data_IF_364946953234
#
_entry.id   IF_364946953234
#
_cell.length_a   1.000
_cell.length_b   1.000
_cell.length_c   1.000
_cell.angle_alpha   90.00
_cell.angle_beta   90.00
_cell.angle_gamma   90.00
#
_symmetry.space_group_name_H-M   'P 1'
#
loop_
_entity.id
_entity.type
_entity.pdbx_description
1 polymer ?
#
# COMPACT_ATOMS: atom_id res chain seq x y z
N UNK A 1 -35.93 -73.16 -16.60
CA UNK A 1 -36.86 -72.22 -16.47
C UNK A 1 -36.64 -72.08 -15.29
N UNK A 2 -36.24 -70.71 -14.99
CA UNK A 2 -36.40 -69.59 -13.19
C UNK A 2 -35.94 -68.50 -13.84
N UNK A 3 -37.25 -67.57 -13.73
CA UNK A 3 -37.16 -65.92 -13.82
C UNK A 3 -36.43 -65.71 -12.62
N UNK A 4 -35.37 -64.67 -12.41
CA UNK A 4 -35.37 -63.81 -11.66
C UNK A 4 -36.15 -62.47 -11.93
N UNK A 5 -36.51 -61.28 -11.13
CA UNK A 5 -37.30 -60.41 -10.69
C UNK A 5 -36.44 -59.31 -11.02
N UNK A 6 -36.94 -58.47 -11.66
CA UNK A 6 -36.14 -56.91 -12.24
C UNK A 6 -36.88 -55.94 -10.82
N UNK A 7 -35.54 -56.09 -9.60
CA UNK A 7 -36.07 -55.18 -8.42
C UNK A 7 -35.20 -54.60 -7.66
N UNK A 8 -33.75 -54.85 -8.51
CA UNK A 8 -32.36 -54.70 -7.73
C UNK A 8 -31.79 -52.98 -8.58
N UNK A 9 -32.29 -52.35 -9.89
CA UNK A 9 -31.53 -51.74 -10.31
C UNK A 9 -32.31 -50.41 -10.68
N UNK A 10 -33.54 -50.02 -9.22
CA UNK A 10 -33.93 -48.93 -8.61
C UNK A 10 -33.23 -48.71 -7.70
N UNK A 11 -32.45 -49.13 -6.73
CA UNK A 11 -32.29 -48.36 -5.93
C UNK A 11 -31.30 -47.55 -5.75
N UNK A 12 -30.03 -48.07 -7.14
CA UNK A 12 -28.59 -47.35 -7.14
C UNK A 12 -28.67 -46.21 -7.90
N UNK A 13 -30.07 -45.80 -8.35
CA UNK A 13 -30.26 -44.50 -9.11
C UNK A 13 -30.47 -43.29 -8.38
N UNK A 14 -31.11 -43.66 -7.21
CA UNK A 14 -31.72 -42.52 -6.22
C UNK A 14 -30.75 -41.94 -5.16
N UNK A 15 -29.36 -43.18 -4.78
CA UNK A 15 -28.09 -42.43 -4.26
C UNK A 15 -27.50 -41.12 -4.57
N UNK A 16 -27.29 -40.92 -5.87
CA UNK A 16 -26.73 -39.71 -6.37
C UNK A 16 -27.39 -37.95 -6.54
N UNK A 17 -28.68 -37.75 -6.05
CA UNK A 17 -29.35 -36.60 -5.71
C UNK A 17 -29.33 -35.86 -4.39
N UNK A 18 -28.64 -36.37 -3.38
CA UNK A 18 -28.69 -36.20 -1.80
C UNK A 18 -27.42 -35.44 -2.37
N UNK A 19 -26.07 -35.32 -2.78
CA UNK A 19 -25.22 -34.12 -3.04
C UNK A 19 -25.65 -32.98 -3.47
N UNK A 20 -26.47 -31.90 -3.50
CA UNK A 20 -27.08 -30.84 -3.63
C UNK A 20 -25.94 -30.44 -2.24
N UNK A 21 -25.21 -29.93 -2.62
CA UNK A 21 -24.32 -29.08 -1.69
C UNK A 21 -25.49 -27.85 -1.35
N UNK A 22 -25.76 -27.92 0.12
CA UNK A 22 -26.10 -26.95 0.67
C UNK A 22 -24.88 -26.22 1.54
N UNK A 23 -24.54 -25.01 0.28
CA UNK A 23 -23.07 -24.02 0.91
C UNK A 23 -24.63 -23.57 1.57
N UNK A 24 -24.81 -23.83 2.79
CA UNK A 24 -25.10 -22.72 4.07
C UNK A 24 -24.39 -21.77 3.93
N UNK A 25 -24.76 -20.39 3.61
CA UNK A 25 -23.54 -19.29 3.52
C UNK A 25 -23.11 -19.35 4.75
N UNK A 26 -21.78 -19.04 4.95
CA UNK A 26 -21.17 -19.05 6.49
C UNK A 26 -21.69 -17.80 6.93
N UNK A 27 -22.61 -18.19 8.23
CA UNK A 27 -22.90 -16.79 9.07
C UNK A 27 -22.22 -15.39 9.23
N UNK A 28 -20.37 -15.58 8.49
CA UNK A 28 -19.71 -14.62 8.47
C UNK A 28 -20.15 -13.47 7.11
N UNK A 29 -19.70 -12.42 7.25
CA UNK A 29 -19.32 -11.30 6.07
C UNK A 29 -17.69 -11.88 5.92
N UNK A 30 -17.32 -11.84 4.41
CA UNK A 30 -16.14 -12.16 4.06
C UNK A 30 -15.29 -10.93 3.56
N UNK A 31 -14.23 -10.33 3.96
CA UNK A 31 -13.28 -9.36 3.92
C UNK A 31 -11.71 -9.90 3.30
N UNK A 32 -12.03 -9.81 1.93
CA UNK A 32 -10.44 -10.46 1.38
C UNK A 32 -9.08 -9.13 1.34
N UNK A 33 -8.20 -9.89 1.95
CA UNK A 33 -7.15 -9.15 1.72
C UNK A 33 -5.78 -9.55 0.57
N UNK A 34 -6.21 -8.95 -0.64
CA UNK A 34 -5.44 -8.69 -1.67
C UNK A 34 -3.67 -8.60 -1.83
N UNK A 35 -2.52 -9.24 -1.90
CA UNK A 35 -1.34 -8.32 -1.14
C UNK A 35 -0.23 -9.23 -1.69
N UNK A 36 1.10 -8.72 -1.26
CA UNK A 36 2.43 -9.51 -1.85
C UNK A 36 2.71 -10.56 -0.23
N UNK A 37 2.06 -12.01 -0.43
CA UNK A 37 2.61 -12.41 1.06
C UNK A 37 3.57 -13.36 0.66
N UNK A 38 4.47 -13.34 -0.48
CA UNK A 38 6.02 -14.49 -0.92
C UNK A 38 6.10 -13.15 -1.93
N UNK A 39 7.54 -13.36 -1.96
CA UNK A 39 8.39 -12.52 -2.78
C UNK A 39 9.60 -11.19 -1.67
N UNK A 40 10.06 -10.43 -2.69
CA UNK A 40 10.62 -9.31 -1.54
C UNK A 40 10.00 -8.31 -0.86
N UNK A 41 8.74 -8.50 -1.53
CA UNK A 41 7.39 -7.48 -0.43
C UNK A 41 6.87 -8.20 0.12
N UNK A 42 6.79 -9.29 0.55
CA UNK A 42 5.99 -10.33 1.48
C UNK A 42 5.80 -9.50 3.48
N UNK A 43 6.87 -8.60 3.54
CA UNK A 43 7.03 -8.42 4.60
C UNK A 43 5.98 -7.15 4.92
N UNK A 44 5.84 -6.27 3.60
CA UNK A 44 4.54 -5.44 3.93
C UNK A 44 3.39 -5.89 3.66
N UNK A 45 3.03 -6.93 3.10
CA UNK A 45 1.97 -7.60 2.89
C UNK A 45 1.84 -7.92 4.11
N UNK A 46 2.54 -8.98 4.68
CA UNK A 46 2.03 -9.74 5.94
C UNK A 46 1.44 -8.42 6.96
N UNK A 47 2.59 -7.30 6.84
CA UNK A 47 2.19 -6.21 7.72
C UNK A 47 0.51 -6.04 7.67
N UNK A 48 0.35 -5.43 6.65
CA UNK A 48 -0.95 -5.01 5.86
C UNK A 48 -2.07 -6.09 6.27
N UNK A 49 -1.88 -7.58 6.23
CA UNK A 49 -2.82 -8.32 6.28
C UNK A 49 -2.95 -8.79 8.05
N UNK A 50 -1.73 -8.57 8.66
CA UNK A 50 -2.11 -8.74 9.97
C UNK A 50 -2.83 -7.33 11.06
N UNK A 51 -2.49 -6.08 10.49
CA UNK A 51 -3.65 -5.06 10.87
C UNK A 51 -4.93 -4.85 10.50
N UNK A 52 -5.29 -5.85 9.14
CA UNK A 52 -6.42 -6.08 8.91
C UNK A 52 -7.42 -7.35 9.66
N UNK A 53 -6.99 -8.07 10.30
CA UNK A 53 -7.05 -9.06 11.38
C UNK A 53 -7.34 -8.15 12.36
N UNK A 54 -6.33 -7.72 12.98
CA UNK A 54 -6.42 -6.86 14.01
C UNK A 54 -7.63 -6.48 14.22
N UNK A 55 -7.94 -5.59 13.12
CA UNK A 55 -9.02 -4.67 13.11
C UNK A 55 -10.74 -5.74 13.17
N UNK A 56 -10.43 -6.45 12.06
CA UNK A 56 -11.56 -7.19 12.27
C UNK A 56 -11.83 -8.19 13.65
N UNK A 57 -10.85 -8.81 14.27
CA UNK A 57 -10.50 -9.18 15.78
C UNK A 57 -11.17 -8.21 16.63
N UNK A 58 -11.12 -7.26 16.84
CA UNK A 58 -11.51 -6.30 17.57
C UNK A 58 -13.04 -5.95 17.00
N UNK A 59 -13.96 -5.75 16.31
CA UNK A 59 -14.77 -5.64 15.75
C UNK A 59 -15.40 -6.65 16.52
N UNK A 60 -14.99 -7.94 16.02
CA UNK A 60 -16.01 -9.29 16.30
C UNK A 60 -15.71 -9.61 17.74
N UNK A 61 -14.65 -9.20 18.83
CA UNK A 61 -15.02 -8.87 20.02
C UNK A 61 -16.18 -8.11 20.73
N UNK A 62 -15.74 -7.06 20.35
CA UNK A 62 -16.70 -6.14 20.28
C UNK A 62 -18.20 -5.73 19.89
N UNK A 63 -19.12 -7.14 18.87
CA UNK A 63 -20.05 -7.31 18.41
C UNK A 63 -20.11 -6.47 18.07
N UNK A 64 -19.26 -6.03 17.17
CA UNK A 64 -19.97 -4.14 16.93
C UNK A 64 -20.83 -4.52 15.43
N UNK A 65 -21.09 -5.60 14.73
CA UNK A 65 -21.66 -6.03 13.50
C UNK A 65 -22.79 -7.66 14.26
N UNK A 66 -23.95 -7.99 13.35
CA UNK A 66 -24.66 -8.81 14.27
C UNK A 66 -24.42 -10.14 13.43
N UNK A 67 -23.29 -10.37 12.44
CA UNK A 67 -22.77 -11.08 11.99
C UNK A 67 -21.12 -10.62 11.93
N UNK A 68 -20.19 -12.37 12.35
CA UNK A 68 -18.75 -12.28 11.88
C UNK A 68 -18.27 -11.62 10.72
N UNK A 69 -17.12 -10.83 11.49
CA UNK A 69 -16.29 -10.95 9.91
C UNK A 69 -15.16 -11.79 9.76
N UNK A 70 -14.96 -12.06 8.68
CA UNK A 70 -14.07 -12.92 8.19
C UNK A 70 -13.12 -12.01 7.56
N UNK A 71 -11.42 -12.63 7.61
CA UNK A 71 -10.43 -12.16 6.61
C UNK A 71 -10.29 -13.27 5.73
N UNK A 72 -9.79 -13.40 4.84
CA UNK A 72 -9.60 -14.21 3.80
C UNK A 72 -8.27 -13.58 3.08
N UNK A 73 -6.97 -14.44 3.02
CA UNK A 73 -5.97 -13.66 2.37
C UNK A 73 -5.77 -14.20 0.90
N UNK A 74 -5.12 -13.60 0.25
CA UNK A 74 -4.84 -14.11 -0.90
C UNK A 74 -3.00 -12.84 -1.52
N UNK A 75 -2.47 -13.93 -1.95
CA UNK A 75 -1.47 -13.54 -2.45
C UNK A 75 -1.32 -13.28 -3.77
N UNK A 76 -1.02 -11.89 -4.29
CA UNK A 76 -0.70 -11.74 -5.44
C UNK A 76 0.64 -10.91 -6.01
N UNK A 77 1.00 -11.95 -4.96
CA UNK A 77 2.81 -11.50 -5.58
C UNK A 77 3.43 -10.27 -5.93
N UNK A 78 2.86 -9.33 -5.74
CA UNK A 78 3.19 -8.40 -5.97
C UNK A 78 3.51 -7.86 -7.43
N UNK A 79 2.55 -8.96 -8.46
CA UNK A 79 2.49 -9.25 -9.61
C UNK A 79 1.24 -8.22 -10.08
N UNK A 80 1.21 -7.16 -11.52
CA UNK A 80 -0.08 -6.91 -11.92
C UNK A 80 -0.68 -8.19 -12.36
N UNK A 81 -0.29 -9.02 -13.19
CA UNK A 81 -1.20 -10.54 -13.61
C UNK A 81 -1.70 -11.11 -12.39
N UNK A 82 -1.07 -11.80 -11.66
CA UNK A 82 -1.69 -12.15 -10.28
C UNK A 82 -2.12 -11.88 -9.44
N UNK A 83 -2.49 -9.59 -9.24
CA UNK A 83 -3.60 -9.42 -8.58
C UNK A 83 -5.05 -9.61 -9.31
N UNK A 84 -4.35 -9.40 -11.15
CA UNK A 84 -5.90 -9.74 -12.01
C UNK A 84 -6.56 -11.21 -11.84
N UNK A 85 -5.47 -12.02 -11.64
CA UNK A 85 -5.91 -13.43 -11.40
C UNK A 85 -7.03 -13.50 -10.34
N UNK A 86 -6.06 -13.13 -8.83
CA UNK A 86 -6.47 -12.94 -7.65
C UNK A 86 -8.16 -12.27 -7.19
N UNK A 87 -7.93 -11.11 -8.17
CA UNK A 87 -9.38 -10.28 -8.50
C UNK A 87 -10.45 -11.16 -8.89
N UNK A 88 -10.01 -11.86 -10.37
CA UNK A 88 -11.24 -12.86 -10.75
C UNK A 88 -11.56 -13.81 -9.83
N UNK A 89 -10.75 -14.43 -8.57
CA UNK A 89 -11.17 -15.15 -7.70
C UNK A 89 -12.37 -15.18 -6.57
N UNK A 90 -11.41 -13.52 -6.01
CA UNK A 90 -12.73 -13.06 -4.84
C UNK A 90 -13.75 -12.55 -5.90
N UNK A 91 -14.14 -12.37 -7.27
CA UNK A 91 -15.30 -12.05 -7.49
C UNK A 91 -16.38 -12.81 -7.63
N UNK A 92 -15.81 -14.20 -8.49
CA UNK A 92 -16.35 -15.52 -8.48
C UNK A 92 -17.11 -15.42 -6.83
N UNK A 93 -16.77 -15.20 -6.01
CA UNK A 93 -17.57 -15.93 -4.92
C UNK A 93 -17.85 -14.64 -4.26
N UNK A 94 -19.74 -14.95 -3.97
CA UNK A 94 -20.56 -14.09 -3.78
C UNK A 94 -20.45 -13.32 -2.28
N UNK A 95 -19.88 -14.30 -1.13
CA UNK A 95 -19.48 -14.15 0.47
C UNK A 95 -18.41 -13.13 0.30
N UNK A 96 -17.73 -12.33 -0.73
CA UNK A 96 -16.88 -11.01 -0.60
C UNK A 96 -17.44 -9.99 -0.79
N UNK A 97 -17.21 -8.87 0.81
CA UNK A 97 -18.02 -7.72 0.38
C UNK A 97 -17.00 -6.64 0.08
N UNK A 98 -15.61 -6.77 0.47
CA UNK A 98 -15.18 -5.75 0.26
C UNK A 98 -13.65 -6.55 0.06
N UNK A 99 -12.85 -5.61 -0.57
CA UNK A 99 -11.33 -6.03 -0.74
C UNK A 99 -10.33 -4.87 0.13
N UNK A 100 -9.02 -5.04 0.90
CA UNK A 100 -8.38 -4.66 1.01
C UNK A 100 -6.74 -4.74 0.60
N UNK A 101 -6.26 -4.05 0.13
CA UNK A 101 -5.05 -3.93 -0.87
C UNK A 101 -5.51 -3.07 -2.01
N UNK A 102 -4.67 -3.42 -3.52
CA UNK A 102 -3.46 -4.15 -3.17
C UNK A 102 -2.38 -2.91 -2.58
N UNK A 103 -0.92 -3.80 -2.33
CA UNK A 103 0.47 -2.91 -1.96
C UNK A 103 0.62 -2.19 -2.84
N UNK A 104 0.71 -2.73 -3.94
CA UNK A 104 1.48 -1.85 -5.42
C UNK A 104 0.68 -0.85 -6.44
N UNK A 105 0.92 -0.18 -7.03
CA UNK A 105 0.23 0.62 -8.09
C UNK A 105 -0.39 0.18 -9.30
N UNK A 106 0.63 -0.64 -9.59
CA UNK A 106 0.40 -1.84 -10.56
C UNK A 106 -0.43 -2.39 -10.88
N UNK A 107 -0.59 -3.38 -9.65
CA UNK A 107 -1.65 -4.87 -9.19
C UNK A 107 -3.15 -4.07 -8.55
N UNK A 108 -2.69 -2.57 -8.37
CA UNK A 108 -4.11 -1.70 -8.22
C UNK A 108 -5.06 -1.32 -9.22
N UNK A 109 -3.92 -1.01 -10.43
CA UNK A 109 -4.19 -0.60 -11.50
C UNK A 109 -5.05 -1.31 -12.39
N UNK A 110 -4.31 -2.85 -12.37
CA UNK A 110 -5.17 -4.00 -13.41
C UNK A 110 -6.27 -4.95 -12.20
N UNK A 111 -6.05 -5.08 -10.83
CA UNK A 111 -7.18 -5.52 -10.62
C UNK A 111 -8.67 -4.88 -9.88
N UNK A 112 -8.14 -3.52 -9.85
CA UNK A 112 -9.31 -2.68 -9.67
C UNK A 112 -10.48 -3.19 -11.15
N UNK A 113 -10.13 -3.23 -11.97
CA UNK A 113 -11.32 -3.05 -13.19
C UNK A 113 -11.82 -4.23 -13.20
N UNK A 114 -11.30 -5.57 -12.77
CA UNK A 114 -12.18 -6.21 -12.69
C UNK A 114 -12.76 -6.67 -11.32
N UNK A 115 -12.43 -5.95 -10.29
CA UNK A 115 -13.73 -5.54 -8.61
C UNK A 115 -14.80 -4.84 -9.64
N UNK A 116 -14.44 -3.76 -10.40
CA UNK A 116 -15.70 -2.69 -10.97
C UNK A 116 -16.89 -3.56 -11.52
N UNK A 117 -16.11 -4.22 -11.83
CA UNK A 117 -17.31 -5.50 -12.93
C UNK A 117 -18.51 -6.21 -11.99
N UNK A 118 -17.62 -6.00 -10.65
CA UNK A 118 -18.59 -6.95 -9.60
C UNK A 118 -19.36 -6.18 -8.26
N UNK A 119 -18.87 -4.87 -9.21
CA UNK A 119 -18.82 -4.11 -7.77
C UNK A 119 -18.48 -4.29 -6.84
N UNK A 120 -17.46 -4.50 -6.43
CA UNK A 120 -16.68 -5.22 -4.90
C UNK A 120 -16.00 -3.90 -4.33
N UNK A 121 -16.13 -3.32 -3.46
CA UNK A 121 -15.51 -1.89 -3.25
C UNK A 121 -13.58 -2.60 -2.72
N UNK A 122 -12.87 -1.91 -3.33
CA UNK A 122 -11.52 -1.88 -2.95
C UNK A 122 -10.61 -0.86 -2.47
N UNK A 123 -10.44 -1.12 -1.05
CA UNK A 123 -9.49 0.30 -0.66
C UNK A 123 -8.12 -0.02 -0.56
N UNK A 124 -6.99 0.89 -1.04
CA UNK A 124 -6.27 0.35 -1.00
C UNK A 124 -5.53 1.06 0.12
N UNK A 125 -4.31 0.39 1.16
CA UNK A 125 -3.92 1.25 1.96
C UNK A 125 -2.66 1.64 1.76
N UNK A 126 -1.84 1.33 0.57
CA UNK A 126 -0.59 1.45 0.08
C UNK A 126 -0.60 2.29 -1.52
N UNK A 127 -1.13 1.87 -2.14
CA UNK A 127 -0.86 2.28 -3.64
C UNK A 127 -1.11 4.05 -3.57
N UNK A 128 -0.18 4.62 -3.85
CA UNK A 128 -0.24 5.82 -3.96
C UNK A 128 -0.17 6.65 -5.19
N UNK A 129 -0.24 6.16 -6.83
CA UNK A 129 -0.50 6.32 -7.67
C UNK A 129 -2.06 7.49 -8.57
N UNK A 130 -1.94 8.44 -8.91
CA UNK A 130 -3.03 9.09 -9.10
C UNK A 130 -3.71 8.51 -10.24
N UNK A 131 -3.54 7.20 -11.43
CA UNK A 131 -3.91 6.58 -11.68
C UNK A 131 -4.83 5.29 -11.52
N UNK A 132 -4.42 4.77 -10.21
CA UNK A 132 -5.20 4.14 -9.48
C UNK A 132 -6.23 4.27 -9.18
N UNK A 133 -7.22 5.68 -8.94
CA UNK A 133 -8.27 6.16 -8.54
C UNK A 133 -9.08 7.23 -9.76
N UNK A 134 -8.30 7.47 -10.47
CA UNK A 134 -8.37 8.91 -11.93
C UNK A 134 -8.84 8.08 -13.21
N UNK A 135 -8.39 6.67 -13.42
CA UNK A 135 -8.68 5.87 -14.30
C UNK A 135 -10.38 5.27 -14.09
N UNK A 136 -11.23 4.92 -13.25
CA UNK A 136 -12.15 5.33 -12.79
C UNK A 136 -13.20 6.18 -13.50
N UNK A 137 -12.71 7.01 -14.06
CA UNK A 137 -13.63 8.55 -14.45
C UNK A 137 -13.32 8.51 -16.29
N UNK A 138 -12.35 7.07 -16.77
CA UNK A 138 -12.51 6.97 -18.11
C UNK A 138 -13.53 6.18 -18.80
N UNK A 139 -13.67 6.62 -20.39
CA UNK A 139 -15.12 5.86 -20.94
C UNK A 139 -14.55 4.44 -20.84
N UNK A 140 -13.78 4.02 -20.60
CA UNK A 140 -13.80 2.50 -20.67
C UNK A 140 -13.48 1.44 -19.58
N UNK A 141 -13.78 2.54 -18.27
CA UNK A 141 -14.12 1.41 -17.10
C UNK A 141 -15.31 0.92 -16.72
N UNK A 142 -15.08 -0.46 -16.32
CA UNK A 142 -16.06 -1.84 -16.59
C UNK A 142 -17.45 -1.40 -15.87
N UNK A 143 -17.30 -0.55 -14.73
CA UNK A 143 -18.65 -0.83 -13.72
C UNK A 143 -18.48 0.57 -12.56
N UNK A 144 -19.02 0.50 -11.94
CA UNK A 144 -19.44 1.78 -10.73
C UNK A 144 -17.53 2.27 -10.19
N UNK A 145 -17.72 3.15 -9.57
CA UNK A 145 -16.58 4.23 -9.10
C UNK A 145 -16.26 2.65 -7.33
N UNK A 146 -15.07 1.60 -7.83
CA UNK A 146 -15.16 0.99 -6.29
C UNK A 146 -14.05 1.31 -5.51
N UNK A 147 -13.16 2.02 -6.29
CA UNK A 147 -11.59 2.72 -5.99
C UNK A 147 -11.86 3.39 -4.97
N UNK A 148 -10.88 2.75 -3.68
CA UNK A 148 -11.08 4.12 -2.67
C UNK A 148 -9.56 3.80 -1.84
N UNK A 149 -8.94 5.12 -1.36
CA UNK A 149 -7.69 5.14 -0.98
C UNK A 149 -7.51 6.02 0.07
N UNK A 150 -6.81 5.31 1.40
CA UNK A 150 -6.97 6.00 2.82
C UNK A 150 -5.06 6.64 2.28
N UNK A 151 -4.20 6.40 1.78
CA UNK A 151 -3.22 7.50 1.73
C UNK A 151 -2.91 8.61 0.97
N UNK A 152 -2.64 9.58 1.23
CA UNK A 152 -1.59 10.50 -0.08
C UNK A 152 -1.08 10.11 -1.19
N UNK A 153 -1.37 10.73 -2.57
CA UNK A 153 -1.43 10.76 -3.51
C UNK A 153 0.26 11.14 -3.79
N UNK A 154 1.02 10.59 -4.81
CA UNK A 154 2.28 10.50 -5.57
C UNK A 154 2.39 12.36 -6.40
N UNK A 155 1.62 12.59 -6.66
CA UNK A 155 1.11 14.51 -6.92
C UNK A 155 1.74 15.09 -5.68
N UNK A 156 0.86 14.96 -4.67
CA UNK A 156 0.81 15.50 -3.53
C UNK A 156 2.67 14.99 -2.66
N UNK A 157 2.59 14.11 -3.03
CA UNK A 157 4.23 13.02 -2.14
C UNK A 157 5.44 13.58 -3.07
N UNK A 158 5.46 13.43 -4.15
CA UNK A 158 6.74 14.08 -5.39
C UNK A 158 6.81 15.56 -5.19
N UNK A 159 5.61 16.87 -4.80
CA UNK A 159 5.76 17.83 -4.75
C UNK A 159 6.61 18.07 -3.40
N UNK A 160 6.51 17.45 -2.49
CA UNK A 160 6.30 17.63 -1.18
C UNK A 160 7.82 17.38 -0.83
N UNK A 161 8.52 16.56 -2.07
CA UNK A 161 9.85 16.06 -1.59
C UNK A 161 10.77 17.15 -2.62
N UNK A 162 9.89 17.39 -3.46
CA UNK A 162 10.94 18.15 -4.38
C UNK A 162 11.09 19.19 -3.87
N UNK A 163 9.79 19.95 -2.78
CA UNK A 163 10.45 21.24 -2.50
C UNK A 163 10.99 21.09 -0.85
N UNK A 164 11.30 19.89 -0.78
CA UNK A 164 12.11 19.60 0.42
C UNK A 164 13.65 19.43 0.00
N UNK A 165 13.87 19.02 -0.96
CA UNK A 165 15.05 19.18 -1.33
C UNK A 165 15.84 20.32 -2.31
N UNK A 166 14.83 20.83 -3.02
CA UNK A 166 14.80 22.66 -2.75
C UNK A 166 15.36 23.31 -2.04
N UNK A 167 14.07 23.53 -0.87
CA UNK A 167 14.32 24.50 -0.07
C UNK A 167 14.75 23.83 1.01
N UNK A 168 15.07 22.82 1.84
CA UNK A 168 15.62 22.59 2.74
C UNK A 168 17.34 21.84 2.76
N UNK A 169 17.54 21.37 1.56
CA UNK A 169 18.85 20.55 1.27
C UNK A 169 19.23 21.94 0.56
N UNK A 170 18.86 22.94 -0.04
CA UNK A 170 19.40 23.78 -1.21
C UNK A 170 20.07 23.27 -2.62
N UNK A 171 19.58 21.90 -3.42
CA UNK A 171 19.77 21.22 -4.45
C UNK A 171 19.35 22.10 -4.97
N UNK A 172 20.00 22.26 -6.52
CA UNK A 172 19.65 22.79 -7.78
C UNK A 172 19.83 22.00 -8.32
N UNK A 173 20.34 20.97 -8.89
CA UNK A 173 20.72 19.76 -9.59
C UNK A 173 20.34 18.88 -8.74
N UNK A 174 19.57 17.81 -9.46
CA UNK A 174 19.53 16.57 -8.76
C UNK A 174 19.26 15.64 -10.34
N UNK A 175 19.74 14.02 -9.65
CA UNK A 175 19.55 12.89 -10.58
C UNK A 175 18.51 12.25 -10.37
N UNK A 176 17.78 11.39 -11.04
CA UNK A 176 16.29 10.73 -11.22
C UNK A 176 16.97 9.17 -10.93
N UNK A 177 16.47 8.39 -9.95
CA UNK A 177 16.82 7.00 -10.37
C UNK A 177 15.38 6.45 -10.40
N UNK A 178 14.72 5.28 -11.12
CA UNK A 178 13.11 5.13 -11.12
C UNK A 178 13.44 3.85 -11.25
N UNK A 179 12.51 3.21 -10.88
CA UNK A 179 11.58 1.94 -11.01
C UNK A 179 10.47 2.22 -12.45
N UNK A 180 10.57 0.81 -13.04
CA UNK A 180 9.64 1.20 -14.16
C UNK A 180 8.82 0.67 -13.91
N UNK A 181 7.64 1.01 -12.55
CA UNK A 181 6.75 0.89 -11.92
C UNK A 181 5.90 1.75 -12.27
N UNK A 182 4.17 1.89 -12.63
CA UNK A 182 3.51 2.84 -11.90
C UNK A 182 3.86 3.23 -10.85
N UNK A 183 4.11 3.09 -9.83
CA UNK A 183 4.74 3.72 -8.29
C UNK A 183 5.86 4.97 -8.96
N UNK A 184 6.92 3.88 -9.24
CA UNK A 184 8.21 5.09 -9.08
C UNK A 184 8.23 5.70 -10.55
N UNK A 185 7.47 5.59 -11.80
CA UNK A 185 7.60 6.37 -12.72
C UNK A 185 6.68 7.36 -12.47
N UNK A 186 5.35 7.57 -11.73
CA UNK A 186 4.64 8.18 -11.62
C UNK A 186 4.94 9.39 -9.84
N UNK A 187 5.79 8.89 -9.56
CA UNK A 187 6.41 9.73 -8.20
C UNK A 187 7.75 10.32 -9.12
N UNK A 188 8.88 9.42 -9.85
CA UNK A 188 9.12 10.24 -10.79
C UNK A 188 8.94 12.23 -10.99
N UNK A 189 7.96 11.66 -12.19
CA UNK A 189 7.16 12.39 -12.42
C UNK A 189 6.56 13.79 -11.79
N UNK A 190 5.53 13.55 -10.89
CA UNK A 190 5.61 14.59 -9.71
C UNK A 190 6.52 15.41 -9.39
N UNK A 191 8.26 14.66 -8.53
CA UNK A 191 9.32 14.98 -8.61
C UNK A 191 9.57 15.96 -9.62
N UNK A 192 9.72 16.42 -10.94
CA UNK A 192 10.22 16.57 -12.19
C UNK A 192 9.94 17.44 -12.09
N UNK A 193 8.37 17.53 -12.14
CA UNK A 193 7.44 18.43 -12.56
C UNK A 193 7.67 19.90 -11.45
N UNK A 194 7.75 19.08 -10.01
CA UNK A 194 7.65 20.40 -8.98
C UNK A 194 9.10 20.98 -8.77
N UNK A 195 10.17 19.76 -9.15
CA UNK A 195 11.55 20.82 -9.07
C UNK A 195 11.46 21.66 -10.07
N UNK A 196 11.34 21.28 -10.80
CA UNK A 196 11.94 22.28 -12.38
C UNK A 196 10.67 23.32 -12.07
N UNK A 197 9.73 23.35 -12.05
CA UNK A 197 8.88 24.38 -11.69
C UNK A 197 9.54 25.45 -10.26
N UNK A 198 10.36 24.69 -9.34
CA UNK A 198 10.78 25.43 -8.37
C UNK A 198 12.23 26.46 -9.06
N UNK A 199 12.78 26.26 -10.38
CA UNK A 199 13.87 26.58 -10.79
C UNK A 199 15.15 25.74 -10.83
N UNK A 200 14.71 24.23 -10.00
CA UNK A 200 15.66 23.31 -9.77
C UNK A 200 15.83 22.71 -11.52
N UNK A 201 17.34 21.22 -11.87
CA UNK A 201 17.27 21.18 -13.07
C UNK A 201 17.81 19.59 -12.72
N UNK A 202 17.57 18.80 -13.59
CA UNK A 202 17.35 17.45 -13.71
C UNK A 202 18.27 17.05 -14.36
N UNK A 203 19.83 16.74 -13.90
CA UNK A 203 20.54 16.53 -14.66
C UNK A 203 21.22 15.45 -15.07
N UNK A 204 20.71 14.70 -14.50
CA UNK A 204 20.64 12.83 -14.99
C UNK A 204 19.49 11.63 -14.49
N UNK A 205 19.24 10.66 -14.95
CA UNK A 205 18.31 10.06 -14.55
C UNK A 205 18.82 8.42 -15.22
N UNK A 206 18.87 7.93 -14.49
CA UNK A 206 18.49 6.35 -14.80
C UNK A 206 17.04 5.67 -14.21
N UNK A 207 16.44 4.75 -15.39
CA UNK A 207 15.56 3.74 -15.44
C UNK A 207 15.82 2.46 -15.29
N UNK A 208 15.40 1.81 -14.64
CA UNK A 208 15.66 0.33 -14.38
C UNK A 208 14.35 -0.44 -14.39
N UNK A 209 14.27 -1.76 -14.58
CA UNK A 209 12.87 -3.11 -13.93
C UNK A 209 12.96 -3.42 -12.89
N UNK A 210 11.68 -3.30 -11.78
CA UNK A 210 11.87 -3.98 -10.77
C UNK A 210 12.66 -4.98 -10.48
N UNK A 211 13.23 -5.05 -9.97
CA UNK A 211 13.92 -6.50 -9.23
C UNK A 211 15.23 -6.62 -9.63
N UNK A 212 15.84 -5.24 -10.27
CA UNK A 212 17.72 -4.58 -10.46
C UNK A 212 18.26 -5.53 -9.41
N UNK A 213 19.42 -5.74 -9.32
CA UNK A 213 20.08 -6.00 -8.27
C UNK A 213 21.35 -5.36 -8.23
N UNK A 214 22.37 -5.02 -9.38
CA UNK A 214 23.35 -4.46 -9.65
C UNK A 214 22.95 -2.76 -9.99
N UNK A 215 23.63 -1.95 -8.88
CA UNK A 215 23.75 -1.01 -9.45
C UNK A 215 24.87 0.14 -9.37
N UNK A 216 25.70 -0.64 -9.79
CA UNK A 216 27.14 0.13 -9.49
C UNK A 216 27.75 0.70 -10.99
N UNK A 217 27.12 0.60 -12.54
CA UNK A 217 26.88 1.37 -13.35
C UNK A 217 25.73 2.64 -12.93
N UNK A 218 24.79 2.64 -12.44
CA UNK A 218 23.45 3.53 -12.50
C UNK A 218 23.98 4.26 -11.03
N UNK A 219 24.89 3.99 -10.37
CA UNK A 219 25.59 4.84 -9.09
C UNK A 219 26.67 5.87 -10.49
N UNK A 220 27.70 5.43 -10.69
CA UNK A 220 28.53 5.84 -11.34
C UNK A 220 28.39 6.94 -12.60
N UNK A 221 26.95 6.50 -13.37
CA UNK A 221 25.88 8.00 -14.06
C UNK A 221 25.78 8.60 -13.57
N UNK A 222 25.07 8.47 -12.46
CA UNK A 222 24.24 9.69 -11.72
C UNK A 222 25.00 10.32 -11.16
N UNK A 223 26.36 9.86 -10.69
CA UNK A 223 27.65 10.41 -10.32
C UNK A 223 28.33 11.72 -11.17
N UNK A 224 28.63 10.86 -12.37
CA UNK A 224 29.01 11.43 -13.51
C UNK A 224 28.16 12.82 -13.81
N UNK A 225 26.86 13.01 -13.71
CA UNK A 225 25.57 13.80 -14.32
C UNK A 225 26.37 15.14 -13.50
N UNK A 226 27.23 15.28 -12.63
CA UNK A 226 27.24 16.78 -11.87
C UNK A 226 25.92 16.87 -10.76
N UNK A 227 24.97 15.83 -10.35
CA UNK A 227 24.23 15.85 -9.59
C UNK A 227 24.47 16.25 -8.19
N UNK A 228 23.77 16.82 -7.40
CA UNK A 228 24.51 17.23 -6.03
C UNK A 228 23.45 16.76 -4.81
N UNK A 229 22.08 15.72 -5.45
CA UNK A 229 21.56 15.18 -4.80
C UNK A 229 20.80 13.54 -5.95
N UNK A 230 20.81 12.73 -5.26
CA UNK A 230 19.45 11.67 -6.11
C UNK A 230 18.01 11.68 -5.14
N UNK A 231 17.26 12.01 -6.12
CA UNK A 231 15.84 11.13 -5.90
C UNK A 231 15.78 9.75 -6.52
N UNK A 232 15.33 8.97 -5.79
CA UNK A 232 14.71 7.62 -6.22
C UNK A 232 13.34 7.35 -6.00
N UNK A 233 13.05 7.12 -6.93
CA UNK A 233 10.98 6.26 -6.88
C UNK A 233 11.59 5.36 -7.29
N UNK A 234 11.02 4.28 -6.33
CA UNK A 234 10.91 2.99 -6.20
C UNK A 234 10.55 2.46 -5.04
N UNK A 235 10.27 1.37 -4.80
CA UNK A 235 10.68 0.69 -3.63
C UNK A 235 12.21 0.03 -2.51
N UNK A 236 12.01 -0.16 -1.58
CA UNK A 236 13.16 -0.53 -0.73
C UNK A 236 14.43 -1.60 -1.34
N UNK A 237 14.24 -2.38 -1.77
CA UNK A 237 15.08 -3.19 -2.17
C UNK A 237 15.97 -2.82 -3.35
N UNK A 238 15.71 -1.91 -4.03
CA UNK A 238 16.54 -1.22 -4.81
C UNK A 238 17.07 0.25 -4.35
N UNK A 239 16.40 0.93 -3.34
CA UNK A 239 16.76 1.76 -2.84
C UNK A 239 17.82 1.94 -2.05
N UNK A 240 17.95 0.68 -1.56
CA UNK A 240 18.79 0.11 -0.38
C UNK A 240 20.13 -0.37 -1.30
N UNK A 241 20.30 -1.00 -2.56
CA UNK A 241 20.71 -0.97 -3.32
C UNK A 241 21.74 -0.49 -3.69
N UNK A 242 21.05 0.89 -4.18
CA UNK A 242 21.73 2.07 -5.12
C UNK A 242 22.08 2.80 -3.95
N UNK A 243 22.01 3.00 -2.88
CA UNK A 243 22.15 4.29 -1.66
C UNK A 243 23.63 3.24 -1.59
N UNK A 244 23.54 2.00 -1.60
CA UNK A 244 25.15 1.55 -0.95
C UNK A 244 26.00 1.63 -2.26
N UNK A 245 25.41 1.13 -3.39
CA UNK A 245 26.42 1.01 -4.44
C UNK A 245 27.10 2.72 -4.55
N UNK A 246 26.06 3.70 -4.37
CA UNK A 246 26.62 4.97 -4.32
C UNK A 246 27.56 5.42 -3.43
N UNK A 247 27.52 5.16 -1.97
CA UNK A 247 28.70 4.79 -0.81
C UNK A 247 29.69 4.51 -1.47
N UNK A 248 29.87 3.06 -1.56
CA UNK A 248 30.84 2.07 -2.21
C UNK A 248 31.77 3.02 -2.84
N UNK A 249 31.15 3.55 -3.98
CA UNK A 249 32.04 4.68 -4.93
C UNK A 249 32.78 6.17 -4.41
N UNK A 250 32.01 6.13 -3.44
CA UNK A 250 32.69 7.51 -2.21
C UNK A 250 31.24 8.50 -2.76
N UNK A 251 30.56 8.23 -3.43
CA UNK A 251 29.64 9.52 -3.74
C UNK A 251 28.66 9.58 -2.08
N UNK A 252 29.25 10.93 -1.68
CA UNK A 252 28.14 10.86 -0.22
C UNK A 252 27.27 12.13 -0.55
N UNK A 253 26.82 12.61 -1.91
CA UNK A 253 25.00 13.24 -2.03
C UNK A 253 24.23 12.60 -0.93
N UNK A 254 23.11 13.07 -0.71
CA UNK A 254 21.78 13.56 -0.58
C UNK A 254 21.21 12.38 -0.95
N UNK A 255 20.46 11.46 -0.77
CA UNK A 255 19.77 10.04 -1.08
C UNK A 255 18.47 10.54 -0.73
N UNK A 256 17.21 11.14 -1.43
CA UNK A 256 15.85 11.30 -1.00
C UNK A 256 15.07 10.18 -1.73
N UNK A 257 14.19 9.65 -0.88
CA UNK A 257 13.63 8.41 -1.77
C UNK A 257 12.01 8.75 -1.30
N UNK A 258 11.00 8.10 -1.77
CA UNK A 258 9.27 7.97 -1.52
C UNK A 258 9.08 7.21 -0.21
N UNK A 259 8.06 6.97 -0.03
CA UNK A 259 7.11 6.34 1.28
C UNK A 259 7.76 4.61 0.94
N UNK A 260 7.72 4.12 -0.18
CA UNK A 260 8.14 2.84 -0.57
C UNK A 260 9.89 2.48 -0.49
N UNK A 261 10.27 3.55 0.50
CA UNK A 261 12.08 3.20 0.69
C UNK A 261 11.78 2.99 2.69
N UNK A 262 10.70 3.60 2.91
CA UNK A 262 10.55 3.31 4.48
C UNK A 262 9.90 2.50 5.13
N UNK A 263 10.73 0.95 5.37
CA UNK A 263 10.97 0.21 5.87
C UNK A 263 12.43 -0.49 6.71
N UNK A 264 12.00 -1.05 7.55
CA UNK A 264 12.88 -1.59 8.15
C UNK A 264 14.42 -2.62 7.59
N UNK A 265 13.84 -3.32 6.66
CA UNK A 265 14.10 -4.25 5.26
C UNK A 265 15.60 -3.04 4.85
N UNK A 266 15.31 -1.78 4.46
CA UNK A 266 16.13 -0.75 4.33
C UNK A 266 17.26 -0.92 4.81
N UNK A 267 17.11 -0.76 5.64
CA UNK A 267 18.66 -0.60 7.16
C UNK A 267 19.38 -2.22 6.69
N UNK A 268 18.50 -3.45 6.33
CA UNK A 268 19.41 -4.63 6.50
C UNK A 268 20.22 -4.46 4.70
N UNK A 269 19.29 -3.61 4.21
CA UNK A 269 20.09 -4.57 2.73
C UNK A 269 21.16 -2.97 3.04
N UNK A 270 20.89 -2.01 2.74
CA UNK A 270 21.90 -0.78 2.85
C UNK A 270 23.13 -0.62 4.04
N UNK A 271 23.06 -1.70 4.99
CA UNK A 271 23.71 -1.50 6.40
C UNK A 271 24.09 0.04 6.68
N UNK A 272 25.15 0.04 6.64
CA UNK A 272 25.94 1.87 7.24
C UNK A 272 25.63 2.83 5.79
N UNK A 273 25.40 2.59 4.71
CA UNK A 273 25.04 3.55 3.29
C UNK A 273 24.01 4.03 3.74
N UNK A 274 23.07 3.22 4.54
CA UNK A 274 21.41 3.65 5.04
C UNK A 274 21.70 5.54 5.56
N UNK A 275 22.69 5.34 6.39
CA UNK A 275 23.24 6.78 7.02
C UNK A 275 22.49 7.96 6.30
N UNK A 276 21.96 8.50 6.97
CA UNK A 276 21.42 10.16 6.43
C UNK A 276 20.40 9.65 5.42
N UNK A 277 20.31 9.00 4.95
CA UNK A 277 19.20 8.84 3.71
C UNK A 277 17.67 9.21 3.97
N UNK A 278 17.11 10.20 3.27
CA UNK A 278 15.86 10.92 3.61
C UNK A 278 14.66 10.16 3.10
N UNK A 279 13.33 10.23 3.50
CA UNK A 279 11.75 9.21 3.04
C UNK A 279 11.07 10.10 3.21
N UNK A 280 10.17 10.27 2.66
CA UNK A 280 9.13 10.56 2.77
C UNK A 280 7.87 9.63 3.53
N UNK A 281 7.20 9.94 4.61
CA UNK A 281 6.45 9.15 5.30
C UNK A 281 5.03 9.50 4.97
N UNK A 282 3.78 8.42 5.07
CA UNK A 282 2.48 8.67 4.66
C UNK A 282 2.05 9.21 6.05
N UNK A 283 0.52 10.61 6.21
CA UNK A 283 0.03 10.09 7.34
C UNK A 283 0.76 11.48 8.04
N UNK A 284 -0.01 11.43 9.46
CA UNK A 284 0.43 12.23 10.63
C UNK A 284 1.00 11.25 11.27
N UNK A 285 2.33 12.03 12.30
CA UNK A 285 3.30 11.75 12.82
C UNK A 285 2.43 10.87 14.34
N UNK A 286 2.87 9.72 14.88
CA UNK A 286 1.84 9.16 15.67
C UNK A 286 1.77 9.88 16.83
N UNK A 287 2.42 10.20 17.06
CA UNK A 287 3.11 11.30 18.42
C UNK A 287 2.11 12.16 18.65
N UNK A 288 1.61 13.23 17.53
CA UNK A 288 0.59 13.99 17.67
C UNK A 288 -0.68 13.22 17.58
N UNK A 289 -0.64 12.22 17.03
CA UNK A 289 -2.25 11.82 16.83
C UNK A 289 -2.79 10.78 17.92
N UNK A 290 -1.70 10.05 18.39
CA UNK A 290 -1.80 9.82 19.87
C UNK A 290 -2.41 10.04 20.53
N UNK A 291 -1.70 11.61 21.30
CA UNK A 291 -1.78 12.41 22.67
C UNK A 291 -3.74 12.56 22.19
N UNK A 292 -4.57 12.29 20.82
CA UNK A 292 -5.84 12.95 21.00
C UNK A 292 -6.67 11.36 20.99
N UNK A 293 -6.18 10.22 20.96
CA UNK A 293 -7.03 8.97 21.19
C UNK A 293 -7.63 8.85 22.30
N UNK A 294 -8.65 8.06 22.08
CA UNK A 294 -9.00 7.20 23.05
C UNK A 294 -8.64 6.16 23.65
N UNK A 295 -8.62 5.44 24.62
CA UNK A 295 -8.17 4.31 25.72
C UNK A 295 -8.03 2.98 24.25
N UNK A 296 -8.66 3.19 23.14
CA UNK A 296 -8.95 1.92 22.07
C UNK A 296 -8.21 1.96 21.14
N UNK A 297 -7.50 3.56 20.87
CA UNK A 297 -7.16 3.31 20.24
C UNK A 297 -5.61 3.25 20.41
N UNK A 298 -5.52 3.56 21.61
CA UNK A 298 -3.74 3.36 21.85
C UNK A 298 -3.84 2.01 22.06
N UNK A 299 -4.64 1.30 22.26
CA UNK A 299 -3.97 -0.64 22.29
C UNK A 299 -4.01 -1.08 20.75
N UNK A 300 -4.77 -0.07 19.93
CA UNK A 300 -4.52 -0.39 18.55
C UNK A 300 -3.33 -0.33 18.25
N UNK A 301 -2.76 0.88 18.52
CA UNK A 301 -1.70 1.56 18.22
C UNK A 301 -0.66 0.59 18.65
N UNK A 302 -0.65 -0.22 19.74
CA UNK A 302 0.62 -1.04 20.42
C UNK A 302 0.52 -2.07 19.42
N UNK A 303 -1.02 -2.96 19.08
CA UNK A 303 -0.84 -4.41 18.36
C UNK A 303 0.24 -4.10 17.01
N UNK A 304 -0.12 -2.32 15.97
CA UNK A 304 0.28 -2.34 15.13
C UNK A 304 2.03 -1.92 14.96
N UNK A 305 2.38 -1.94 15.86
CA UNK A 305 4.18 -1.79 16.10
C UNK A 305 4.43 -2.63 15.33
N UNK A 306 5.61 -2.54 14.63
CA UNK A 306 6.50 -3.37 13.86
C UNK A 306 5.68 -4.20 12.77
N UNK A 307 4.59 -3.85 12.26
CA UNK A 307 3.80 -4.60 10.96
C UNK A 307 4.31 -3.65 9.51
N UNK A 308 5.34 -2.81 9.87
CA UNK A 308 5.72 -1.53 8.57
C UNK A 308 4.75 -0.41 8.75
N UNK A 309 5.20 0.52 7.85
CA UNK A 309 4.74 1.51 7.94
C UNK A 309 3.07 1.69 7.17
N UNK A 310 2.74 0.65 6.24
CA UNK A 310 1.19 0.13 6.08
C UNK A 310 0.34 0.08 6.67
N UNK A 311 0.62 -0.91 8.09
CA UNK A 311 -0.10 -1.69 8.94
C UNK A 311 -1.28 -0.31 9.48
N UNK A 312 -0.68 0.94 9.73
CA UNK A 312 -2.15 1.81 10.56
C UNK A 312 -3.39 2.09 9.10
N UNK A 313 -2.88 2.43 7.89
CA UNK A 313 -3.49 2.49 7.11
C UNK A 313 -4.42 1.04 6.23
N UNK A 314 -3.86 0.21 6.78
CA UNK A 314 -4.51 -1.23 6.40
C UNK A 314 -5.75 -1.48 7.60
N UNK A 315 -5.42 -1.04 8.49
CA UNK A 315 -6.42 -1.06 9.98
C UNK A 315 -6.96 0.12 9.95
N UNK A 316 -7.24 1.19 9.54
CA UNK A 316 -7.67 2.25 8.93
C UNK A 316 -9.04 1.78 8.17
N UNK A 317 -8.21 1.49 6.64
CA UNK A 317 -9.27 0.52 5.65
C UNK A 317 -10.17 -0.13 6.17
N UNK A 318 -10.08 -0.79 7.10
CA UNK A 318 -10.68 -2.20 7.28
C UNK A 318 -11.49 -1.52 8.76
N UNK A 319 -11.17 -0.42 9.39
CA UNK A 319 -12.62 0.41 10.36
C UNK A 319 -13.42 0.88 9.53
N UNK A 320 -12.99 1.02 8.35
CA UNK A 320 -13.76 2.37 7.64
C UNK A 320 -14.47 1.09 6.78
N UNK A 321 -14.68 0.02 6.77
CA UNK A 321 -15.22 -0.78 6.05
C UNK A 321 -16.49 -1.56 6.75
N UNK A 322 -15.92 -1.59 7.78
CA UNK A 322 -16.84 -2.03 9.36
C UNK A 322 -17.55 -0.96 10.12
N UNK A 323 -17.51 0.48 9.67
CA UNK A 323 -18.36 1.37 10.14
C UNK A 323 -19.36 1.40 8.64
N UNK A 324 -18.76 1.46 7.89
CA UNK A 324 -19.55 1.37 6.62
C UNK A 324 -20.96 0.32 6.48
N UNK A 325 -20.63 -0.99 7.37
CA UNK A 325 -21.32 -1.93 7.00
C UNK A 325 -22.34 -2.10 8.58
N UNK A 326 -21.86 -1.04 9.70
CA UNK A 326 -23.09 -0.69 10.22
C UNK A 326 -24.49 -0.01 9.80
N UNK A 327 -23.98 0.33 8.77
CA UNK A 327 -24.90 1.58 8.32
C UNK A 327 -26.08 0.64 7.00
N UNK A 328 -25.15 0.21 6.29
CA UNK A 328 -25.88 -0.50 5.34
C UNK A 328 -25.77 -1.76 5.07
N UNK A 329 -25.77 -2.69 6.35
CA UNK A 329 -26.07 -4.13 5.75
C UNK A 329 -25.15 -4.48 5.05
N UNK A 330 -25.01 -5.92 4.60
CA UNK A 330 -24.13 -6.87 4.35
C UNK A 330 -24.35 -7.02 2.44
N UNK A 331 -24.44 -6.61 1.74
CA UNK A 331 -24.41 -5.82 0.39
C UNK A 331 -23.37 -5.03 -0.09
N UNK A 332 -23.17 -6.13 -1.36
CA UNK A 332 -21.80 -4.92 -2.29
C UNK A 332 -22.49 -3.42 -2.86
N UNK A 333 -23.42 -3.51 -3.13
CA UNK A 333 -23.87 -1.76 -3.36
C UNK A 333 -24.34 -1.21 -2.58
N UNK A 334 -25.03 -1.60 -1.51
CA UNK A 334 -25.55 -0.65 -0.29
C UNK A 334 -23.78 -0.27 0.28
N UNK A 335 -23.24 -1.26 0.18
CA UNK A 335 -21.67 -1.03 1.13
C UNK A 335 -21.01 0.26 -0.03
N UNK A 336 -21.07 -0.47 -1.37
CA UNK A 336 -20.20 0.94 -1.52
C UNK A 336 -21.02 1.97 -1.73
N UNK A 337 -22.59 2.41 -1.63
CA UNK A 337 -23.13 3.68 -1.51
C UNK A 337 -22.73 4.62 -0.41
N UNK A 338 -22.58 3.64 0.87
CA UNK A 338 -21.81 3.73 1.60
C UNK A 338 -21.06 4.23 1.90
N UNK A 339 -19.90 4.05 1.32
CA UNK A 339 -18.68 4.09 1.08
C UNK A 339 -18.29 5.61 0.88
N UNK A 340 -18.85 5.95 -0.35
CA UNK A 340 -19.08 7.23 -1.07
C UNK A 340 -19.19 8.67 -0.31
N UNK A 341 -20.44 7.86 0.71
CA UNK A 341 -20.36 9.53 1.68
C UNK A 341 -20.28 9.59 3.27
N UNK A 342 -18.92 8.07 3.42
CA UNK A 342 -18.75 8.21 4.51
C UNK A 342 -17.60 9.25 5.65
N UNK A 343 -18.25 9.66 6.75
CA UNK A 343 -17.26 10.41 7.86
C UNK A 343 -16.96 9.59 8.39
N UNK A 344 -15.74 9.19 8.74
CA UNK A 344 -15.28 8.06 9.85
C UNK A 344 -13.65 9.07 10.59
N UNK A 345 -14.12 8.89 11.63
CA UNK A 345 -12.58 9.42 12.73
C UNK A 345 -12.32 8.19 13.58
N UNK A 346 -10.90 7.80 12.61
CA UNK A 346 -9.91 6.82 13.20
C UNK A 346 -9.04 7.15 13.46
N UNK A 347 -7.80 5.85 13.58
CA UNK A 347 -6.80 6.12 14.26
C UNK A 347 -5.93 6.78 13.25
N UNK A 348 -5.83 7.47 12.24
CA UNK A 348 -5.09 8.65 11.57
C UNK A 348 -6.16 9.94 11.34
N UNK A 349 -7.20 9.91 12.10
CA UNK A 349 -7.92 11.37 11.84
C UNK A 349 -9.15 10.90 11.69
N UNK A 350 -9.76 12.43 10.85
CA UNK A 350 -10.95 11.83 9.91
C UNK A 350 -10.60 11.88 8.67
N UNK A 351 -11.85 10.92 8.18
CA UNK A 351 -11.53 10.37 6.80
C UNK A 351 -12.72 10.26 5.94
N UNK A 352 -12.58 11.22 5.07
CA UNK A 352 -13.42 11.01 3.76
C UNK A 352 -12.82 10.85 2.65
N UNK A 353 -13.70 11.12 1.76
CA UNK A 353 -13.32 10.43 0.14
C UNK A 353 -13.53 11.96 -0.64
N UNK A 354 -12.82 11.64 -1.80
CA UNK A 354 -13.23 12.95 -2.32
C UNK A 354 -14.56 12.24 -3.58
N UNK A 355 -14.38 12.68 -5.10
CA UNK A 355 -15.48 12.21 -6.07
C UNK A 355 -14.55 11.00 -6.38
N UNK A 356 -13.56 10.87 -6.53
CA UNK A 356 -12.54 10.04 -7.35
C UNK A 356 -12.09 8.96 -6.25
N UNK A 357 -12.47 9.09 -4.88
CA UNK A 357 -12.02 7.75 -4.06
C UNK A 357 -11.11 7.96 -2.94
N UNK A 358 -10.60 9.52 -3.14
CA UNK A 358 -9.03 9.67 -3.06
C UNK A 358 -9.38 10.41 -1.08
N UNK A 359 -8.56 9.53 0.03
CA UNK A 359 -9.01 10.36 1.54
C UNK A 359 -8.49 11.62 1.23
N UNK A 360 -9.28 12.67 1.95
CA UNK A 360 -9.00 14.29 1.75
C UNK A 360 -7.72 14.78 2.55
N UNK A 361 -7.23 13.75 3.60
CA UNK A 361 -5.95 14.19 4.13
C UNK A 361 -5.33 13.98 3.32
N UNK A 362 -4.29 14.41 3.54
CA UNK A 362 -2.74 14.21 2.56
C UNK A 362 -1.88 14.47 3.77
N UNK A 363 -1.42 13.71 4.84
CA UNK A 363 -0.33 14.27 5.52
C UNK A 363 0.70 13.61 4.83
N UNK A 364 1.72 14.18 5.15
CA UNK A 364 2.89 13.98 4.62
C UNK A 364 4.41 14.05 5.64
N UNK A 365 5.18 13.59 6.12
CA UNK A 365 6.22 14.09 6.55
C UNK A 365 7.58 13.96 6.03
N UNK A 366 9.00 14.66 6.27
CA UNK A 366 10.18 13.67 5.56
C UNK A 366 10.75 13.46 6.87
N UNK A 367 11.57 12.09 6.80
CA UNK A 367 12.31 11.39 7.71
C UNK A 367 14.01 11.21 7.50
N UNK A 368 14.30 10.96 8.25
CA UNK A 368 16.12 10.35 8.18
C UNK A 368 16.52 9.25 8.58
N UNK A 369 17.12 8.71 7.93
CA UNK A 369 17.49 7.24 8.15
C UNK A 369 18.86 7.62 9.55
N UNK A 370 18.76 6.70 10.58
CA UNK A 370 19.55 6.73 12.08
C UNK A 370 20.00 4.92 11.66
N UNK A 371 21.12 4.75 11.01
CA UNK A 371 21.71 3.57 11.19
C UNK A 371 21.85 3.11 12.57
N UNK A 372 22.35 3.24 13.44
CA UNK A 372 22.70 3.09 14.53
C UNK A 372 21.51 2.65 15.41
N UNK A 373 20.17 3.30 15.28
CA UNK A 373 18.85 2.87 15.82
C UNK A 373 18.19 1.91 14.98
N UNK A 374 18.60 2.25 13.60
CA UNK A 374 18.05 1.26 12.50
C UNK A 374 16.16 1.27 12.39
N UNK A 375 16.32 3.09 12.30
CA UNK A 375 15.22 3.56 11.79
C UNK A 375 15.02 4.33 10.96
N UNK A 376 14.23 5.08 10.57
CA UNK A 376 13.85 6.73 10.19
C UNK A 376 13.29 7.37 11.57
N UNK A 377 13.39 8.35 11.75
CA UNK A 377 13.26 9.80 12.71
C UNK A 377 13.05 10.84 11.65
N UNK A 378 11.92 11.97 12.27
CA UNK A 378 11.88 13.23 11.96
C UNK A 378 13.02 14.08 11.56
N UNK A 379 13.21 14.43 10.73
CA UNK A 379 14.33 15.05 9.39
C UNK A 379 15.21 16.40 10.45
N UNK A 380 13.50 16.82 11.46
CA UNK A 380 14.42 17.80 12.32
C UNK A 380 14.34 17.63 13.83
N UNK A 381 14.33 16.16 14.02
CA UNK A 381 14.73 15.68 15.33
C UNK A 381 16.54 15.12 15.39
N UNK A 382 16.68 15.29 14.50
CA UNK A 382 18.25 14.49 14.66
C UNK A 382 19.45 15.85 14.97
N UNK A 383 19.63 15.84 16.05
CA UNK A 383 20.77 16.82 16.32
C UNK A 383 21.85 16.29 15.24
N UNK A 384 22.55 17.33 14.94
CA UNK A 384 23.87 17.49 14.31
C UNK A 384 24.86 17.05 15.33
N UNK A 385 24.91 15.16 15.40
CA UNK A 385 26.11 15.01 16.42
C UNK A 385 27.24 15.73 15.44
N UNK A 386 28.49 15.83 16.22
CA UNK A 386 29.36 16.84 15.74
C UNK A 386 30.79 15.64 15.40
N UNK A 387 30.26 14.26 14.87
CA UNK A 387 31.28 13.07 15.44
C UNK A 387 31.81 12.93 13.33
N UNK A 388 31.94 13.81 13.18
CA UNK A 388 33.24 13.95 11.50
C UNK A 388 33.88 15.02 11.64
N UNK A 389 35.38 15.11 13.05
CA UNK A 389 35.94 15.65 12.94
C UNK A 389 37.18 14.95 13.32
N UNK A 390 37.71 14.16 12.95
CA UNK A 390 38.84 13.42 13.19
C UNK A 390 39.47 13.45 11.46
#
# INVERSE_FOLDING_TARGET
MGRTPPRLLLALLLSCLAFGSCRRGSGTIDIAVAVPLTGDMASEGRGILRAVQLAVDDANRSKVLRRKLSVVAFDDRGSPREAANVAHLIVSEPGFLAVIGPYTSDCALESSRVYATAGIPMITPAATNPEVTLQQSNPGWPGPRVVFRVVPTDDVQGAFAARFVFRRLRKRRVALACDLSAYGTGLAKSFRKTFEGLGGRVVGQVSFPVGQRDFVQAAADLRKSGAQAVYFSGIYPEAALLVRAMRDDGWAAPFVSGDGANTSEFFDIAGPASQGAFVTTLGAQPSRAAAALSKGSSAAWEGLKGLGPFAPFAYEAAEIVIEALKTSGPSRAALLSALHKIRYRGLLGSVSFDAYGNARSQALSMERADYSLRRFAPANSLSTSPAARR
#
